data_IF_247190260178
#
_entry.id   IF_247190260178
#
_cell.length_a   1.000
_cell.length_b   1.000
_cell.length_c   1.000
_cell.angle_alpha   90.00
_cell.angle_beta   90.00
_cell.angle_gamma   90.00
#
_symmetry.space_group_name_H-M   'P 1'
#
loop_
_entity.id
_entity.type
_entity.pdbx_description
1 polymer ?
#
# COMPACT_ATOMS: atom_id res chain seq x y z
N UNK A 1 1.85 17.01 -21.54
CA UNK A 1 1.90 15.31 -20.41
C UNK A 1 1.66 15.21 -18.99
N UNK A 2 -0.29 15.18 -18.46
CA UNK A 2 -0.45 15.47 -17.72
C UNK A 2 -1.39 14.21 -17.64
N UNK A 3 -1.57 13.05 -17.45
CA UNK A 3 -1.87 11.77 -17.01
C UNK A 3 -2.15 11.34 -16.07
N UNK A 4 -3.20 11.05 -15.62
CA UNK A 4 -4.04 11.08 -14.17
C UNK A 4 -3.19 9.86 -13.57
N UNK A 5 -2.05 10.18 -13.13
CA UNK A 5 -1.04 9.12 -12.63
C UNK A 5 -1.51 8.30 -11.31
N UNK A 6 -2.68 6.65 -11.68
CA UNK A 6 -3.44 6.21 -10.52
C UNK A 6 -2.64 5.79 -9.54
N UNK A 7 -2.61 5.73 -8.22
CA UNK A 7 -1.57 5.74 -7.56
C UNK A 7 -0.99 4.10 -7.38
N UNK A 8 -0.24 3.58 -7.69
CA UNK A 8 0.63 2.60 -7.71
C UNK A 8 1.10 2.55 -6.39
N UNK A 9 1.08 1.24 -5.73
CA UNK A 9 1.23 0.57 -4.19
C UNK A 9 2.38 -0.27 -4.48
N UNK A 10 2.40 -0.83 -5.92
CA UNK A 10 3.75 -1.66 -5.85
C UNK A 10 5.20 -0.99 -6.11
N UNK A 11 4.72 0.20 -6.97
CA UNK A 11 5.84 0.96 -7.20
C UNK A 11 6.30 1.81 -5.63
N UNK A 12 5.42 2.32 -5.19
CA UNK A 12 6.20 3.00 -3.91
C UNK A 12 6.89 1.74 -2.60
N UNK A 13 6.48 0.28 -2.77
CA UNK A 13 6.79 -0.51 -2.33
C UNK A 13 8.06 -0.95 -2.66
N UNK A 14 8.32 -0.98 -3.87
CA UNK A 14 9.96 -1.41 -4.16
C UNK A 14 10.66 -0.73 -3.83
N UNK A 15 10.90 0.99 -3.85
CA UNK A 15 11.44 2.08 -3.50
C UNK A 15 11.84 1.73 -2.07
N UNK A 16 10.83 1.41 -1.48
CA UNK A 16 11.56 1.38 0.21
C UNK A 16 12.41 -0.20 0.08
N UNK A 17 13.32 0.31 1.21
CA UNK A 17 14.57 -0.66 2.07
C UNK A 17 13.99 -1.70 2.27
N UNK A 18 14.90 -2.91 2.85
CA UNK A 18 13.80 -4.05 4.03
C UNK A 18 13.39 -3.73 5.15
N UNK A 19 14.47 -2.70 5.74
CA UNK A 19 13.39 -2.37 6.96
C UNK A 19 12.51 -0.94 6.88
N UNK A 20 12.33 -0.38 6.07
CA UNK A 20 11.30 0.47 5.45
C UNK A 20 10.37 -0.24 5.53
N UNK A 21 10.51 -1.22 4.73
CA UNK A 21 9.07 -1.88 4.45
C UNK A 21 8.70 -3.17 5.69
N UNK A 22 9.68 -3.48 6.56
CA UNK A 22 9.43 -3.94 7.51
C UNK A 22 8.60 -2.69 8.45
N UNK A 23 8.89 -1.86 9.00
CA UNK A 23 8.26 -0.41 9.35
C UNK A 23 6.74 -0.49 8.98
N UNK A 24 6.88 -0.48 7.51
CA UNK A 24 5.52 -0.16 6.82
C UNK A 24 4.27 -1.41 7.51
N UNK A 25 5.22 -2.39 7.35
CA UNK A 25 4.20 -3.90 7.60
C UNK A 25 3.76 -3.53 8.93
N UNK A 26 4.38 -3.32 9.89
CA UNK A 26 3.76 -3.21 11.14
C UNK A 26 3.02 -1.90 11.58
N UNK A 27 3.03 -0.53 11.11
CA UNK A 27 2.43 0.42 10.84
C UNK A 27 0.92 0.04 10.36
N UNK A 28 0.81 -0.82 9.38
CA UNK A 28 -0.21 -1.35 8.67
C UNK A 28 -0.77 -2.48 9.66
N UNK A 29 -0.31 -3.17 10.27
CA UNK A 29 -0.90 -4.15 11.19
C UNK A 29 -0.80 -5.69 10.25
N UNK A 30 0.19 -5.70 9.29
CA UNK A 30 0.50 -7.04 8.84
C UNK A 30 2.00 -7.40 9.13
N UNK A 31 2.69 -8.37 7.67
CA UNK A 31 4.01 -8.17 7.87
C UNK A 31 4.68 -8.14 6.55
N UNK A 32 5.63 -7.71 6.14
CA UNK A 32 6.56 -7.43 4.89
C UNK A 32 6.57 -8.35 3.47
N UNK A 33 6.30 -9.75 4.12
CA UNK A 33 5.97 -10.85 3.61
C UNK A 33 4.86 -11.04 3.09
N UNK A 34 3.75 -10.58 3.82
CA UNK A 34 2.06 -10.75 3.32
C UNK A 34 1.98 -9.58 2.37
N UNK A 35 2.53 -8.44 2.35
CA UNK A 35 2.09 -7.75 1.57
C UNK A 35 3.31 -7.64 0.25
N UNK A 36 4.13 -8.48 0.20
CA UNK A 36 4.89 -8.59 -0.97
C UNK A 36 4.30 -9.97 -1.70
N UNK A 37 3.98 -11.06 -1.04
CA UNK A 37 3.83 -12.02 -1.50
C UNK A 37 2.29 -11.90 -2.14
N UNK A 38 1.41 -11.06 -1.42
CA UNK A 38 -0.29 -10.78 -1.52
C UNK A 38 -0.34 -10.36 -2.32
N UNK A 39 -0.33 -8.58 -1.77
CA UNK A 39 -0.86 -6.87 -2.11
C UNK A 39 -0.15 -6.63 -3.04
N UNK A 40 1.15 -6.81 -3.42
CA UNK A 40 2.02 -5.99 -4.55
C UNK A 40 1.52 -6.69 -5.86
N UNK A 41 0.87 -7.62 -5.80
CA UNK A 41 0.48 -8.77 -6.68
C UNK A 41 -0.91 -8.91 -7.11
N UNK A 42 -1.83 -7.96 -6.12
CA UNK A 42 -3.27 -8.21 -6.04
C UNK A 42 -3.54 -9.37 -5.68
N UNK A 43 -2.82 -10.51 -5.21
CA UNK A 43 -3.34 -12.00 -5.11
C UNK A 43 -4.48 -11.73 -4.25
N UNK A 44 -4.25 -11.04 -3.24
CA UNK A 44 -5.49 -10.63 -2.15
C UNK A 44 -6.25 -9.40 -1.78
N UNK A 45 -7.25 -9.51 -1.83
CA UNK A 45 -7.76 -7.88 -1.51
C UNK A 45 -7.71 -7.79 -0.22
N UNK A 46 -6.92 -6.66 0.55
CA UNK A 46 -6.91 -5.90 1.95
C UNK A 46 -9.00 -6.73 2.80
N UNK A 47 -8.88 -6.96 3.28
CA UNK A 47 -10.03 -6.11 4.43
C UNK A 47 -9.86 -5.22 5.01
N UNK A 48 -11.32 -4.75 5.57
CA UNK A 48 -11.88 -3.65 6.14
C UNK A 48 -10.46 -2.79 7.13
N UNK A 49 -10.10 -3.84 8.03
CA UNK A 49 -9.20 -3.58 9.20
C UNK A 49 -7.57 -3.08 8.19
N UNK A 50 -6.89 -4.18 7.52
CA UNK A 50 -5.98 -4.20 7.13
C UNK A 50 -5.98 -2.95 5.68
N UNK A 51 -7.26 -2.97 5.18
CA UNK A 51 -7.18 -1.62 4.12
C UNK A 51 -6.66 -0.51 5.04
N UNK A 52 -7.62 0.33 6.56
CA UNK A 52 -7.08 1.37 7.18
C UNK A 52 -5.88 1.04 7.38
N UNK A 53 -5.18 0.12 8.01
CA UNK A 53 -3.66 -0.34 8.52
C UNK A 53 -3.00 0.55 7.13
N UNK A 54 -3.43 -0.29 6.12
CA UNK A 54 -2.39 0.25 4.86
C UNK A 54 -2.70 2.08 4.38
N UNK A 55 -3.80 2.41 4.95
CA UNK A 55 -3.91 3.80 4.63
C UNK A 55 -3.39 4.72 5.47
N UNK A 56 -3.29 4.34 6.74
CA UNK A 56 -2.67 4.93 8.02
C UNK A 56 -1.06 4.97 7.49
N UNK A 57 -0.46 4.00 7.24
CA UNK A 57 1.01 3.60 6.48
C UNK A 57 1.43 4.41 5.61
N UNK A 58 0.28 4.48 4.05
CA UNK A 58 0.41 4.80 2.83
C UNK A 58 0.15 6.71 3.25
N UNK A 59 -0.58 7.03 4.08
CA UNK A 59 -1.10 8.50 4.66
C UNK A 59 0.67 8.99 5.22
N UNK A 60 0.69 8.22 6.54
CA UNK A 60 2.36 8.85 7.16
C UNK A 60 3.59 9.10 6.05
N UNK A 61 3.30 8.56 4.50
CA UNK A 61 4.89 8.46 4.17
C UNK A 61 4.28 9.41 3.21
N UNK A 62 2.95 9.87 2.70
CA UNK A 62 2.57 11.09 2.40
C UNK A 62 2.25 10.56 0.70
N UNK A 63 1.87 9.11 0.74
CA UNK A 63 1.39 8.36 -0.55
C UNK A 63 0.73 8.79 -1.63
N UNK A 64 -0.70 8.64 -0.65
CA UNK A 64 -2.00 9.03 -0.48
C UNK A 64 -2.64 9.82 0.39
N UNK A 65 -3.51 10.94 -0.07
CA UNK A 65 -4.54 11.65 0.68
C UNK A 65 -5.78 11.11 1.33
N UNK A 66 -6.50 10.39 0.76
CA UNK A 66 -7.71 9.79 0.73
C UNK A 66 -7.52 7.85 0.38
N UNK A 67 -8.55 7.03 1.15
CA UNK A 67 -8.45 5.83 1.28
C UNK A 67 -9.27 5.50 -0.23
N UNK A 68 -10.08 5.96 -1.21
CA UNK A 68 -10.11 5.49 -2.21
C UNK A 68 -9.33 6.11 -3.55
N UNK A 69 -7.68 6.69 -3.03
CA UNK A 69 -7.15 6.72 -3.95
C UNK A 69 -5.84 5.73 -3.60
N UNK A 70 -5.95 5.06 -2.70
CA UNK A 70 -5.64 3.71 -1.87
C UNK A 70 -6.59 2.42 -2.79
N UNK A 71 -7.75 2.56 -2.34
CA UNK A 71 -8.39 1.65 -3.36
C UNK A 71 -8.07 1.48 -4.51
N UNK A 72 -7.99 2.39 -5.38
CA UNK A 72 -8.20 2.24 -6.92
C UNK A 72 -6.93 1.26 -7.19
N UNK A 73 -5.70 1.35 -6.30
CA UNK A 73 -4.86 0.00 -6.77
C UNK A 73 -5.35 -1.16 -6.97
N UNK A 74 -6.31 -1.59 -5.93
CA UNK A 74 -6.81 -2.83 -5.71
C UNK A 74 -8.05 -3.20 -6.40
N UNK A 75 -8.77 -2.51 -6.77
CA UNK A 75 -10.43 -2.88 -7.16
C UNK A 75 -10.31 -2.20 -8.62
N UNK A 76 -9.06 -1.89 -9.44
CA UNK A 76 -9.08 -1.87 -11.35
C UNK A 76 -8.17 -2.69 -11.33
#
# INVERSE_FOLDING_TARGET
MSENEKFDFKKHWLQLTPDERNAFADEAGTTSHYIQTHLTGRRKMPGKTLMNGLFKACKQRGWVRTKPELAIFFYE
#
